data_IF_961800285190
#
_entry.id   IF_961800285190
#
_cell.length_a   1.000
_cell.length_b   1.000
_cell.length_c   1.000
_cell.angle_alpha   90.00
_cell.angle_beta   90.00
_cell.angle_gamma   90.00
#
_symmetry.space_group_name_H-M   'P 1'
#
loop_
_entity.id
_entity.type
_entity.pdbx_description
1 polymer ?
#
# COMPACT_ATOMS: atom_id res chain seq x y z
N UNK A 1 -83.78 -2.99 16.49
CA UNK A 1 -83.12 -2.34 15.64
C UNK A 1 -81.43 -2.49 16.23
N UNK A 2 -80.44 -2.49 14.97
CA UNK A 2 -78.93 -2.91 15.27
C UNK A 2 -78.92 -1.36 14.40
N UNK A 3 -77.95 -0.37 15.23
CA UNK A 3 -77.14 0.55 14.51
C UNK A 3 -75.88 0.18 14.34
N UNK A 4 -75.37 0.00 13.14
CA UNK A 4 -74.30 0.15 12.41
C UNK A 4 -73.39 1.10 12.40
N UNK A 5 -72.26 1.00 13.09
CA UNK A 5 -71.20 1.96 13.40
C UNK A 5 -70.14 2.07 12.26
N UNK A 6 -70.17 2.81 11.25
CA UNK A 6 -69.57 2.80 10.39
C UNK A 6 -67.91 3.82 10.41
N UNK A 7 -67.41 2.91 11.13
CA UNK A 7 -65.91 3.39 11.65
C UNK A 7 -64.96 3.66 10.28
N UNK A 8 -64.80 5.35 9.52
CA UNK A 8 -64.35 5.62 9.11
C UNK A 8 -62.61 5.91 9.31
N UNK A 9 -61.74 4.92 8.88
CA UNK A 9 -60.38 4.91 8.82
C UNK A 9 -60.07 6.22 7.74
N UNK A 10 -59.15 6.80 8.62
CA UNK A 10 -58.37 8.13 8.01
C UNK A 10 -57.47 7.90 7.04
N UNK A 11 -57.33 7.96 5.91
CA UNK A 11 -56.89 7.97 4.84
C UNK A 11 -55.30 8.63 5.09
N UNK A 12 -54.26 8.40 5.43
CA UNK A 12 -52.83 8.96 5.31
C UNK A 12 -52.16 9.12 4.17
N UNK A 13 -53.11 10.49 3.46
CA UNK A 13 -52.05 10.89 2.26
C UNK A 13 -50.98 11.32 2.20
N UNK A 14 -49.50 10.37 1.82
CA UNK A 14 -48.11 11.03 1.77
C UNK A 14 -47.89 11.92 0.64
N UNK A 15 -47.92 13.03 1.31
CA UNK A 15 -47.43 13.76 0.52
C UNK A 15 -46.02 13.59 -0.30
N UNK A 16 -46.05 13.21 -1.33
CA UNK A 16 -44.47 12.73 -1.91
C UNK A 16 -44.10 14.43 -2.65
N UNK A 17 -43.71 15.00 -2.14
CA UNK A 17 -43.06 16.13 -2.44
C UNK A 17 -42.19 16.01 -3.40
N UNK A 18 -41.70 15.89 -4.75
CA UNK A 18 -41.07 15.86 -6.05
C UNK A 18 -39.77 16.97 -5.69
N UNK A 19 -38.54 17.00 -5.81
CA UNK A 19 -37.29 17.65 -5.94
C UNK A 19 -37.55 19.01 -7.20
N UNK A 20 -37.32 20.09 -6.99
CA UNK A 20 -37.48 21.30 -7.67
C UNK A 20 -35.93 21.21 -8.50
N UNK A 21 -36.70 21.43 -9.85
CA UNK A 21 -35.21 22.12 -10.94
C UNK A 21 -34.45 22.40 -10.46
N UNK A 22 -34.76 23.78 -9.43
CA UNK A 22 -33.63 24.74 -9.20
C UNK A 22 -32.83 24.20 -8.12
N UNK A 23 -33.33 23.44 -7.12
CA UNK A 23 -32.76 22.49 -6.03
C UNK A 23 -31.71 21.37 -6.58
N UNK A 24 -32.04 20.67 -7.50
CA UNK A 24 -31.37 19.99 -7.95
C UNK A 24 -30.05 20.44 -8.71
N UNK A 25 -30.31 21.65 -9.50
CA UNK A 25 -29.50 23.16 -9.87
C UNK A 25 -28.23 23.04 -8.80
N UNK A 26 -28.94 23.59 -7.70
CA UNK A 26 -27.98 23.84 -6.54
C UNK A 26 -27.06 22.82 -5.89
N UNK A 27 -27.64 21.93 -5.79
CA UNK A 27 -27.43 20.73 -5.32
C UNK A 27 -25.69 20.03 -6.20
N UNK A 28 -26.19 19.97 -7.56
CA UNK A 28 -25.00 19.59 -8.14
C UNK A 28 -23.42 20.55 -8.44
N UNK A 29 -24.41 22.16 -8.47
CA UNK A 29 -23.30 23.07 -8.15
C UNK A 29 -22.90 23.17 -6.73
N UNK A 30 -22.87 23.05 -5.75
CA UNK A 30 -22.45 22.67 -4.04
C UNK A 30 -21.33 21.22 -4.20
N UNK A 31 -21.91 20.24 -5.65
CA UNK A 31 -21.09 19.04 -5.22
C UNK A 31 -20.01 19.21 -6.47
N UNK A 32 -19.98 19.55 -7.22
CA UNK A 32 -18.97 20.24 -8.18
C UNK A 32 -17.88 20.79 -7.01
N UNK A 33 -18.32 21.78 -6.63
CA UNK A 33 -17.05 22.77 -5.92
C UNK A 33 -16.02 21.64 -4.60
N UNK A 34 -17.37 20.92 -4.08
CA UNK A 34 -16.81 20.17 -2.90
C UNK A 34 -15.69 19.16 -3.26
N UNK A 35 -16.39 18.27 -4.87
CA UNK A 35 -15.72 17.44 -5.16
C UNK A 35 -13.74 18.11 -5.82
N UNK A 36 -14.19 19.06 -6.20
CA UNK A 36 -13.24 20.08 -6.57
C UNK A 36 -12.04 20.13 -5.58
N UNK A 37 -12.48 20.28 -4.19
CA UNK A 37 -11.39 20.96 -3.21
C UNK A 37 -10.80 18.99 -2.94
N UNK A 38 -11.54 18.34 -2.83
CA UNK A 38 -11.11 16.63 -1.94
C UNK A 38 -10.86 16.43 -3.27
N UNK A 39 -10.46 16.49 -4.29
CA UNK A 39 -9.89 15.22 -5.35
C UNK A 39 -8.30 15.49 -5.29
N UNK A 40 -7.48 16.43 -5.00
CA UNK A 40 -5.95 16.52 -5.07
C UNK A 40 -5.84 15.69 -3.86
N UNK A 41 -6.38 15.98 -2.59
CA UNK A 41 -6.20 15.35 -1.30
C UNK A 41 -5.98 13.91 -1.28
N UNK A 42 -7.07 13.58 -1.73
CA UNK A 42 -7.62 11.79 -1.89
C UNK A 42 -6.20 11.19 -2.66
N UNK A 43 -6.02 11.64 -4.31
CA UNK A 43 -4.53 11.31 -4.58
C UNK A 43 -3.42 11.59 -3.70
N UNK A 44 -2.82 12.00 -3.61
CA UNK A 44 -1.93 12.21 -2.41
C UNK A 44 -2.20 11.21 -1.41
N UNK A 45 -3.10 10.72 -0.78
CA UNK A 45 -3.47 9.80 0.91
C UNK A 45 -3.22 8.75 -0.23
N UNK A 46 -3.87 8.38 -1.19
CA UNK A 46 -3.80 6.68 -1.89
C UNK A 46 -2.32 6.64 -2.09
N UNK A 47 -1.58 7.70 -2.57
CA UNK A 47 -0.18 7.45 -3.21
C UNK A 47 0.74 7.35 -1.46
N UNK A 48 0.37 7.86 -0.41
CA UNK A 48 1.04 7.19 0.89
C UNK A 48 0.81 6.44 0.85
N UNK A 49 -1.05 5.56 1.14
CA UNK A 49 -1.21 3.96 1.41
C UNK A 49 -0.27 3.35 0.98
N UNK A 50 -0.09 4.15 -0.31
CA UNK A 50 0.68 2.64 -1.41
C UNK A 50 1.89 2.29 -0.98
N UNK A 51 2.59 3.43 -0.70
CA UNK A 51 4.13 3.73 -0.59
C UNK A 51 3.75 2.72 0.79
N UNK A 52 2.98 3.06 2.01
CA UNK A 52 3.76 2.88 3.31
C UNK A 52 2.78 1.02 3.45
N UNK A 53 2.30 0.69 2.27
CA UNK A 53 2.09 -0.93 1.76
C UNK A 53 3.37 -1.35 1.67
N UNK A 54 3.59 -0.66 0.42
CA UNK A 54 4.84 -1.56 -0.31
C UNK A 54 6.22 -1.66 0.79
N UNK A 55 6.37 -0.50 1.57
CA UNK A 55 7.53 -0.57 2.27
C UNK A 55 6.93 -2.07 3.30
N UNK A 56 6.11 -1.66 3.90
CA UNK A 56 6.01 -2.50 4.70
C UNK A 56 5.83 -4.32 4.72
N UNK A 57 5.20 -4.39 3.06
CA UNK A 57 5.56 -5.66 2.04
C UNK A 57 7.09 -6.30 2.23
N UNK A 58 7.77 -4.92 1.31
CA UNK A 58 9.42 -5.35 1.51
C UNK A 58 9.91 -5.59 2.94
N UNK A 59 9.58 -4.86 4.18
CA UNK A 59 10.36 -4.77 5.57
C UNK A 59 10.09 -6.56 5.86
N UNK A 60 8.62 -6.60 5.44
CA UNK A 60 7.96 -7.71 5.69
C UNK A 60 9.46 -9.50 5.33
N UNK A 61 9.22 -9.29 4.01
CA UNK A 61 9.85 -9.77 3.40
C UNK A 61 11.31 -10.22 3.77
N UNK A 62 11.71 -9.37 3.89
CA UNK A 62 12.98 -9.26 4.22
C UNK A 62 13.21 -10.08 5.95
N UNK A 63 12.62 -9.44 6.76
CA UNK A 63 12.32 -10.26 7.82
C UNK A 63 12.00 -11.94 7.73
N UNK A 64 11.22 -12.31 7.04
CA UNK A 64 10.98 -13.74 6.53
C UNK A 64 12.02 -14.53 5.77
N UNK A 65 12.94 -13.81 4.87
CA UNK A 65 13.92 -14.30 4.28
C UNK A 65 15.03 -14.45 5.39
N UNK A 66 15.08 -13.39 6.22
CA UNK A 66 15.61 -13.91 7.32
C UNK A 66 15.27 -14.98 8.66
N UNK A 67 13.95 -15.20 8.64
CA UNK A 67 14.18 -16.41 9.63
C UNK A 67 14.19 -17.73 8.58
N UNK A 68 13.60 -17.58 7.41
CA UNK A 68 13.94 -18.75 6.58
C UNK A 68 15.24 -19.06 6.74
N UNK A 69 16.51 -18.04 6.11
CA UNK A 69 18.16 -18.80 6.46
C UNK A 69 18.17 -19.32 7.95
N UNK A 70 17.95 -18.86 8.90
CA UNK A 70 18.19 -19.50 10.18
C UNK A 70 17.14 -20.52 9.78
N UNK A 71 16.31 -21.17 9.79
CA UNK A 71 14.97 -22.13 9.75
C UNK A 71 15.63 -23.05 8.77
N UNK A 72 16.27 -23.12 8.02
CA UNK A 72 16.98 -24.01 6.41
C UNK A 72 18.09 -24.19 7.20
N UNK A 73 19.12 -23.70 7.92
CA UNK A 73 20.39 -23.27 7.96
C UNK A 73 20.84 -22.63 6.55
N UNK A 74 20.51 -22.10 5.65
CA UNK A 74 21.16 -21.89 3.95
C UNK A 74 21.23 -20.58 4.32
N UNK A 75 22.16 -20.15 2.96
CA UNK A 75 21.55 -19.09 2.22
C UNK A 75 20.32 -18.51 1.87
N UNK A 76 19.81 -17.55 1.91
CA UNK A 76 18.83 -16.71 1.45
C UNK A 76 18.49 -15.55 1.03
N UNK A 77 18.59 -15.25 -0.30
CA UNK A 77 18.60 -14.27 -1.14
C UNK A 77 17.21 -13.48 -1.47
N UNK A 78 17.42 -12.50 -1.69
CA UNK A 78 15.98 -11.99 -2.08
C UNK A 78 16.52 -10.64 -2.62
N UNK A 79 15.92 -10.39 -3.57
CA UNK A 79 15.87 -9.58 -5.23
C UNK A 79 14.31 -8.82 -4.91
N UNK A 80 14.81 -7.72 -5.36
CA UNK A 80 13.79 -7.21 -6.01
C UNK A 80 14.22 -6.81 -7.45
N UNK A 81 12.73 -7.46 -8.05
CA UNK A 81 12.60 -7.02 -9.29
C UNK A 81 11.87 -5.89 -10.03
N UNK A 82 12.39 -4.71 -10.73
CA UNK A 82 11.73 -4.06 -11.21
C UNK A 82 11.34 -4.01 -12.67
N UNK A 83 11.65 -4.91 -13.16
CA UNK A 83 11.26 -5.79 -14.69
C UNK A 83 10.27 -6.71 -14.96
N UNK A 84 9.65 -6.99 -14.23
CA UNK A 84 8.40 -8.12 -13.73
C UNK A 84 7.22 -6.82 -13.96
N UNK A 85 6.07 -7.94 -14.50
CA UNK A 85 4.49 -7.16 -14.42
C UNK A 85 3.91 -8.03 -13.51
N UNK A 86 3.45 -8.08 -12.42
CA UNK A 86 4.15 -6.44 -11.78
C UNK A 86 5.49 -6.82 -11.25
N UNK A 87 6.09 -5.58 -10.79
CA UNK A 87 7.26 -5.70 -9.79
C UNK A 87 7.06 -6.36 -8.44
N UNK A 88 8.30 -7.02 -8.42
CA UNK A 88 8.19 -8.42 -7.42
C UNK A 88 9.38 -8.74 -6.44
N UNK A 89 9.10 -8.96 -4.88
CA UNK A 89 10.07 -9.32 -3.89
C UNK A 89 10.88 -10.58 -4.53
N UNK A 90 11.43 -11.24 -4.48
CA UNK A 90 11.61 -12.67 -4.58
C UNK A 90 12.69 -13.25 -4.05
N UNK A 91 11.97 -13.91 -2.98
CA UNK A 91 13.20 -14.93 -2.04
C UNK A 91 13.42 -16.38 -2.52
N UNK A 92 14.96 -16.78 -2.34
CA UNK A 92 15.43 -17.69 -3.27
C UNK A 92 16.41 -18.45 -1.93
N UNK A 93 16.67 -19.50 -2.07
CA UNK A 93 17.38 -20.59 -1.26
C UNK A 93 18.34 -20.19 -2.08
N UNK A 94 20.33 -21.23 -1.89
CA UNK A 94 21.05 -21.32 -1.95
C UNK A 94 20.95 -22.24 -3.37
N UNK A 95 20.01 -23.14 -3.83
CA UNK A 95 19.70 -23.62 -4.84
C UNK A 95 18.95 -22.80 -5.87
N UNK A 96 18.57 -22.07 -5.81
CA UNK A 96 18.32 -20.88 -7.07
C UNK A 96 16.31 -21.06 -6.60
N UNK A 97 16.12 -22.09 -5.57
CA UNK A 97 14.72 -22.50 -5.24
C UNK A 97 13.81 -21.46 -4.91
N UNK A 98 13.21 -20.81 -5.71
CA UNK A 98 11.82 -19.65 -5.23
C UNK A 98 10.93 -19.81 -3.59
N UNK A 99 11.59 -19.27 -2.89
CA UNK A 99 10.91 -19.54 -1.64
C UNK A 99 9.62 -18.41 -1.52
N UNK A 100 9.38 -17.59 -1.89
CA UNK A 100 8.08 -16.76 -1.61
C UNK A 100 8.32 -15.63 -2.95
N UNK A 101 6.92 -14.99 -3.49
CA UNK A 101 7.42 -14.23 -4.58
C UNK A 101 6.27 -12.74 -3.78
N UNK A 102 6.06 -11.63 -3.31
CA UNK A 102 5.45 -10.99 -3.43
C UNK A 102 5.30 -9.79 -4.41
N UNK A 103 4.30 -9.56 -5.22
CA UNK A 103 3.95 -8.61 -5.93
C UNK A 103 3.76 -7.26 -4.90
N UNK A 104 4.42 -5.95 -6.12
CA UNK A 104 4.19 -4.90 -5.56
C UNK A 104 3.19 -3.70 -6.29
N UNK A 105 3.00 -2.83 -6.08
CA UNK A 105 1.74 -2.33 -6.73
C UNK A 105 2.80 -1.66 -8.05
N UNK A 106 2.06 -1.25 -8.60
CA UNK A 106 2.63 -1.16 -9.97
C UNK A 106 3.50 0.77 -10.01
N UNK A 107 2.28 1.09 -9.21
CA UNK A 107 2.72 2.69 -9.22
C UNK A 107 3.62 2.97 -8.26
N UNK A 108 4.55 1.90 -7.36
CA UNK A 108 5.54 1.96 -6.72
C UNK A 108 6.74 1.70 -7.00
N UNK A 109 8.02 3.05 -6.98
CA UNK A 109 8.67 2.94 -7.53
C UNK A 109 9.93 2.12 -6.04
N UNK A 110 11.03 1.59 -6.34
CA UNK A 110 12.26 1.22 -5.36
C UNK A 110 13.46 1.48 -5.66
N UNK A 111 14.27 2.21 -4.96
CA UNK A 111 15.08 2.56 -5.79
C UNK A 111 16.33 1.92 -4.11
N UNK A 112 17.39 1.34 -4.79
CA UNK A 112 18.41 0.33 -3.83
C UNK A 112 19.59 1.05 -3.99
N UNK A 113 20.29 1.34 -2.22
CA UNK A 113 21.24 2.13 -1.98
C UNK A 113 22.22 1.73 -1.06
N UNK A 114 23.78 0.78 -1.50
CA UNK A 114 24.15 1.01 -2.56
C UNK A 114 23.35 -0.11 -3.81
N UNK A 115 23.60 0.37 -5.09
CA UNK A 115 23.14 0.60 -6.12
C UNK A 115 23.50 -0.68 -6.99
N UNK A 116 24.44 -1.57 -6.18
CA UNK A 116 24.83 -2.58 -6.56
C UNK A 116 24.37 -4.27 -5.18
N UNK A 117 23.66 -3.16 -4.71
CA UNK A 117 23.14 -4.38 -3.70
C UNK A 117 21.54 -4.58 -3.89
N UNK A 118 21.57 -4.88 -5.11
CA UNK A 118 20.15 -5.42 -5.44
C UNK A 118 19.67 -6.48 -5.27
N UNK A 119 20.79 -7.45 -4.55
CA UNK A 119 20.23 -8.97 -3.96
C UNK A 119 20.66 -8.42 -2.56
N UNK A 120 19.82 -8.77 -1.13
CA UNK A 120 20.54 -9.18 -0.08
C UNK A 120 20.65 -10.77 0.24
N UNK A 121 21.49 -10.66 0.92
CA UNK A 121 21.69 -12.36 0.92
C UNK A 121 21.99 -12.35 2.78
N UNK A 122 20.52 -13.49 3.66
CA UNK A 122 21.01 -13.74 4.45
C UNK A 122 21.63 -15.10 4.80
N UNK A 123 22.55 -14.98 5.97
CA UNK A 123 23.27 -15.88 6.76
C UNK A 123 22.37 -16.84 7.49
N UNK A 124 22.25 -17.69 8.14
CA UNK A 124 22.36 -18.73 9.12
C UNK A 124 22.45 -17.86 10.59
N UNK A 125 23.27 -16.91 11.02
CA UNK A 125 23.95 -16.52 11.99
C UNK A 125 23.58 -15.31 12.04
N UNK A 126 22.06 -15.24 11.35
CA UNK A 126 21.49 -14.12 11.25
C UNK A 126 22.14 -12.49 10.82
N UNK A 127 23.07 -12.42 10.22
CA UNK A 127 23.94 -11.61 9.48
C UNK A 127 23.38 -11.50 7.79
N UNK A 128 23.64 -10.18 7.10
CA UNK A 128 23.87 -10.37 5.71
C UNK A 128 25.11 -10.52 5.00
N UNK A 129 25.15 -10.65 4.03
CA UNK A 129 26.55 -10.51 3.24
C UNK A 129 27.05 -9.55 3.13
N UNK A 130 26.95 -7.93 3.00
CA UNK A 130 26.77 -6.38 2.80
C UNK A 130 27.29 -6.13 3.76
N UNK A 131 28.85 -5.42 3.79
CA UNK A 131 29.70 -5.23 4.45
C UNK A 131 28.92 -3.52 4.71
N UNK A 132 28.12 -3.05 3.81
CA UNK A 132 27.23 -1.77 4.31
C UNK A 132 25.57 -2.07 4.30
N UNK A 133 25.24 -1.20 5.42
CA UNK A 133 24.05 -1.20 5.42
C UNK A 133 23.37 -0.97 3.79
N UNK A 134 22.20 -1.64 3.56
CA UNK A 134 21.26 -1.47 2.43
C UNK A 134 20.14 -0.91 2.85
N UNK A 135 19.82 0.41 1.94
CA UNK A 135 18.34 1.51 1.79
C UNK A 135 17.74 1.12 0.80
N UNK A 136 16.44 0.77 1.06
CA UNK A 136 15.34 0.78 0.01
C UNK A 136 14.10 1.79 -0.04
N UNK A 137 14.69 2.93 -1.10
CA UNK A 137 13.58 4.01 -0.84
C UNK A 137 12.49 3.97 -2.06
N UNK A 138 11.43 3.80 -1.06
CA UNK A 138 9.93 3.55 -1.86
C UNK A 138 9.26 4.59 -1.96
N UNK A 139 8.40 5.52 -3.19
CA UNK A 139 8.06 6.29 -3.70
C UNK A 139 7.18 5.91 -4.36
N UNK A 140 5.95 6.74 -4.61
CA UNK A 140 4.92 6.65 -5.70
C UNK A 140 5.17 7.23 -7.24
N UNK A 141 5.17 6.45 -8.33
CA UNK A 141 5.36 7.20 -9.33
C UNK A 141 4.04 8.10 -9.96
N UNK A 142 2.78 8.32 -9.43
CA UNK A 142 1.53 8.54 -9.60
C UNK A 142 1.50 10.29 -8.51
N UNK A 143 2.74 10.47 -7.59
CA UNK A 143 2.08 11.54 -6.95
C UNK A 143 3.60 12.34 -6.77
N UNK A 144 3.62 13.67 -6.44
CA UNK A 144 5.23 14.26 -6.17
C UNK A 144 5.04 14.54 -4.44
N UNK A 145 3.55 14.42 -4.13
CA UNK A 145 3.72 15.02 -2.60
C UNK A 145 3.05 14.22 -1.85
N UNK A 146 3.49 12.91 -2.14
CA UNK A 146 3.64 11.65 -0.77
C UNK A 146 5.09 11.68 0.34
N UNK A 147 4.88 11.09 1.32
CA UNK A 147 5.67 11.07 1.64
C UNK A 147 6.44 9.52 1.93
N UNK A 148 7.59 9.87 1.31
CA UNK A 148 8.29 8.73 0.92
C UNK A 148 8.57 7.67 2.22
N UNK A 149 9.19 6.61 2.14
CA UNK A 149 9.49 5.47 2.69
C UNK A 149 10.89 4.80 2.57
N UNK A 150 11.89 5.05 3.69
CA UNK A 150 13.04 3.90 3.79
C UNK A 150 13.00 2.35 4.35
N UNK A 151 13.30 1.22 4.17
CA UNK A 151 13.49 0.24 4.45
C UNK A 151 15.17 0.10 4.89
N UNK A 152 15.48 0.15 5.94
CA UNK A 152 16.86 0.07 6.18
C UNK A 152 17.06 -1.43 6.63
N UNK A 153 18.44 -2.06 6.15
CA UNK A 153 18.71 -3.36 6.51
C UNK A 153 20.12 -2.79 7.06
N UNK A 154 20.39 -3.05 8.23
CA UNK A 154 22.03 -3.09 8.88
C UNK A 154 22.82 -4.61 9.18
N UNK A 155 24.12 -4.56 8.62
CA UNK A 155 24.98 -5.56 8.70
C UNK A 155 24.32 -6.82 9.97
N UNK A 156 23.91 -6.44 10.84
CA UNK A 156 23.37 -7.36 11.48
C UNK A 156 21.91 -7.56 11.37
N UNK A 157 21.48 -7.67 10.38
CA UNK A 157 19.62 -7.96 9.47
C UNK A 157 18.91 -7.37 10.34
N UNK A 158 18.88 -6.38 11.25
CA UNK A 158 18.41 -5.36 11.91
C UNK A 158 17.55 -4.52 10.83
N UNK A 159 16.21 -4.85 10.44
CA UNK A 159 15.29 -4.17 9.90
C UNK A 159 14.24 -2.72 10.31
N UNK A 160 14.44 -1.62 9.70
CA UNK A 160 13.51 -0.71 10.10
C UNK A 160 12.65 0.17 9.17
N UNK A 161 11.81 0.52 9.40
CA UNK A 161 10.83 1.51 8.59
C UNK A 161 10.96 2.81 8.97
N UNK A 162 11.66 4.35 8.33
CA UNK A 162 11.56 5.25 8.09
C UNK A 162 11.08 6.33 7.09
N UNK A 163 10.33 7.44 7.32
CA UNK A 163 10.28 8.81 6.49
C UNK A 163 11.94 8.96 6.09
N UNK A 164 11.31 9.13 4.50
CA UNK A 164 13.05 9.57 3.99
C UNK A 164 11.71 11.10 3.57
N UNK A 165 13.07 12.03 3.25
CA UNK A 165 12.76 13.21 2.93
C UNK A 165 12.50 13.56 1.66
N UNK A 166 13.52 12.96 0.87
CA UNK A 166 12.72 12.96 -0.82
C UNK A 166 12.91 11.38 -1.65
N UNK A 167 12.06 11.64 -2.83
CA UNK A 167 12.45 10.42 -3.56
C UNK A 167 13.61 11.22 -4.53
#
# INVERSE_FOLDING_TARGET
MRASKNSLSPTIQMRSSGFTLIELMVTIAVLAIIVGIAAPSISTQLANQRVKATANTLANALKEAKVESVIRRQEVAMTYRSSSTPNAIIAQDANDVVLFTYPIHQKSSVTINPSTAGTVTFRPNKIITSDKDVVYTVCDSGSSNETPKQVRINKVANISIINSGSC
#
